data_IF_997006563054
#
_entry.id   IF_997006563054
#
_cell.length_a   1.000
_cell.length_b   1.000
_cell.length_c   1.000
_cell.angle_alpha   90.00
_cell.angle_beta   90.00
_cell.angle_gamma   90.00
#
_symmetry.space_group_name_H-M   'P 1'
#
loop_
_entity.id
_entity.type
_entity.pdbx_description
1 polymer ?
#
# COMPACT_ATOMS: atom_id res chain seq x y z
N UNK A 1 -26.38 2.37 6.41
CA UNK A 1 -25.43 1.62 5.70
C UNK A 1 -24.51 1.85 5.93
N UNK A 2 -23.15 1.21 6.63
CA UNK A 2 -21.94 1.19 6.73
C UNK A 2 -20.98 1.61 5.75
N UNK A 3 -20.33 2.84 5.39
CA UNK A 3 -19.32 2.73 4.33
C UNK A 3 -18.29 1.83 4.65
N UNK A 4 -18.06 1.10 4.04
CA UNK A 4 -16.75 0.13 3.92
C UNK A 4 -15.52 0.96 3.95
N UNK A 5 -14.63 0.81 5.13
CA UNK A 5 -13.06 1.46 5.03
C UNK A 5 -12.34 0.36 4.48
N UNK A 6 -11.37 0.87 4.58
CA UNK A 6 -9.84 -0.21 4.12
C UNK A 6 -8.67 0.66 4.77
N UNK A 7 -7.98 -0.12 5.21
CA UNK A 7 -6.80 0.52 6.32
C UNK A 7 -5.63 -0.15 5.27
N UNK A 8 -4.41 0.90 4.82
CA UNK A 8 -3.19 0.18 4.30
C UNK A 8 -2.31 0.34 4.83
N UNK A 9 -1.40 -0.16 5.20
CA UNK A 9 -0.27 -0.51 6.37
C UNK A 9 0.82 -0.61 5.38
N UNK A 10 2.02 0.16 4.99
CA UNK A 10 2.82 0.20 4.11
C UNK A 10 4.41 0.45 5.00
N UNK A 11 5.33 -0.42 4.28
CA UNK A 11 6.43 -0.90 5.17
C UNK A 11 7.50 -1.09 4.08
N UNK A 12 8.18 -0.34 4.32
CA UNK A 12 9.49 0.19 3.14
C UNK A 12 10.91 -0.11 3.93
N UNK A 13 11.90 -0.73 3.14
CA UNK A 13 13.19 -0.87 3.30
C UNK A 13 13.90 -0.41 4.30
N UNK A 14 13.98 0.69 3.70
CA UNK A 14 14.38 2.01 4.33
C UNK A 14 14.34 2.25 5.90
N UNK A 15 13.12 1.51 6.46
CA UNK A 15 12.99 1.86 7.70
C UNK A 15 11.58 2.18 7.78
N UNK A 16 10.86 3.25 6.64
CA UNK A 16 10.13 3.91 6.38
C UNK A 16 8.87 2.89 6.76
N UNK A 17 7.61 3.53 7.76
CA UNK A 17 6.68 2.83 7.63
C UNK A 17 5.22 4.04 7.65
N UNK A 18 4.03 3.62 7.40
CA UNK A 18 2.55 4.48 6.95
C UNK A 18 1.49 3.72 7.17
N UNK A 19 0.49 4.12 7.84
CA UNK A 19 -0.84 3.81 7.92
C UNK A 19 -1.65 4.49 7.65
N UNK A 20 -3.03 4.48 6.90
CA UNK A 20 -4.01 5.07 6.09
C UNK A 20 -5.43 4.14 5.97
N UNK A 21 -6.08 4.98 6.60
CA UNK A 21 -7.52 4.56 6.35
C UNK A 21 -8.45 5.70 6.03
N UNK A 22 -9.29 4.83 4.92
CA UNK A 22 -10.27 5.74 4.10
C UNK A 22 -11.41 4.58 3.73
N UNK A 23 -12.65 5.60 2.95
CA UNK A 23 -13.60 5.11 2.42
C UNK A 23 -13.33 4.69 0.46
N UNK A 24 -12.26 5.17 0.21
CA UNK A 24 -11.97 5.77 -1.04
C UNK A 24 -10.56 4.55 -1.35
N UNK A 25 -10.71 3.15 -1.67
CA UNK A 25 -9.53 2.47 -1.80
C UNK A 25 -8.58 2.67 -2.76
N UNK A 26 -9.16 3.50 -4.18
CA UNK A 26 -8.09 3.78 -5.29
C UNK A 26 -7.45 4.78 -5.02
N UNK A 27 -8.10 5.87 -4.16
CA UNK A 27 -7.07 7.09 -3.14
C UNK A 27 -6.43 6.30 -2.29
N UNK A 28 -6.67 5.83 -1.49
CA UNK A 28 -5.37 5.24 -0.59
C UNK A 28 -4.55 4.38 -1.18
N UNK A 29 -4.94 3.60 -2.25
CA UNK A 29 -4.05 2.98 -3.00
C UNK A 29 -2.98 3.74 -3.97
N UNK A 30 -3.61 4.94 -4.45
CA UNK A 30 -2.88 6.41 -4.99
C UNK A 30 -1.67 6.93 -4.13
N UNK A 31 -2.20 7.91 -2.96
CA UNK A 31 -1.40 8.29 -1.81
C UNK A 31 -0.15 7.17 -1.45
N UNK A 32 -0.73 5.67 -1.02
CA UNK A 32 0.49 4.83 -0.49
C UNK A 32 1.12 4.83 -1.47
N UNK A 33 1.10 4.64 -2.98
CA UNK A 33 2.58 4.11 -4.01
C UNK A 33 2.96 5.66 -3.83
N UNK A 34 2.56 6.49 -3.96
CA UNK A 34 3.29 8.10 -3.74
C UNK A 34 4.69 8.14 -3.00
N UNK A 35 4.04 7.33 -1.67
CA UNK A 35 4.51 7.28 -0.37
C UNK A 35 5.82 6.14 -0.74
N UNK A 36 5.38 5.76 -0.94
CA UNK A 36 6.42 4.34 -1.34
C UNK A 36 7.63 4.82 -2.73
N UNK A 37 6.97 5.75 -3.33
CA UNK A 37 8.04 5.79 -4.43
C UNK A 37 9.34 7.27 -4.09
N UNK A 38 8.51 7.62 -2.75
CA UNK A 38 9.55 8.49 -2.24
C UNK A 38 10.52 8.02 -1.10
N UNK A 39 9.94 6.69 -0.80
CA UNK A 39 11.11 5.84 -0.07
C UNK A 39 11.81 4.52 -0.82
N UNK A 40 11.89 4.81 -2.31
CA UNK A 40 12.36 4.00 -2.99
C UNK A 40 11.91 2.80 -3.73
N UNK A 41 10.56 2.91 -3.21
CA UNK A 41 9.19 2.18 -4.38
C UNK A 41 9.62 2.72 -6.03
N UNK A 42 9.96 2.00 -6.90
CA UNK A 42 9.93 2.02 -8.72
C UNK A 42 8.47 1.68 -9.03
N UNK A 43 8.25 0.06 -9.12
CA UNK A 43 7.19 -0.54 -9.45
C UNK A 43 6.54 -0.79 -8.67
N UNK A 44 5.25 -0.37 -8.69
CA UNK A 44 3.97 -1.18 -7.82
C UNK A 44 3.53 -2.47 -8.62
N UNK A 45 3.88 -3.76 -8.12
CA UNK A 45 3.10 -4.63 -8.65
C UNK A 45 1.70 -5.13 -7.43
N UNK A 46 0.63 -4.58 -7.64
CA UNK A 46 -0.43 -5.02 -7.28
C UNK A 46 -1.12 -6.20 -7.31
N UNK A 47 -0.99 -7.07 -6.33
CA UNK A 47 -1.34 -8.14 -5.98
C UNK A 47 -2.72 -7.96 -5.19
N UNK A 48 -3.48 -7.46 -5.81
CA UNK A 48 -4.96 -7.80 -5.27
C UNK A 48 -5.87 -9.06 -5.19
N UNK A 49 -5.04 -9.69 -4.52
CA UNK A 49 -5.59 -10.76 -4.15
C UNK A 49 -6.78 -10.80 -2.76
N UNK A 50 -7.23 -11.87 -2.40
CA UNK A 50 -8.08 -12.31 -1.34
C UNK A 50 -7.44 -11.20 0.42
N UNK A 51 -6.30 -11.21 0.28
CA UNK A 51 -5.95 -10.35 1.51
C UNK A 51 -5.18 -9.25 1.02
N UNK A 52 -4.60 -8.89 -0.40
CA UNK A 52 -4.93 -7.36 -0.64
C UNK A 52 -3.55 -6.60 -0.37
N UNK A 53 -2.39 -7.27 -0.95
CA UNK A 53 -1.42 -6.69 -0.75
C UNK A 53 -0.33 -6.07 -1.84
N UNK A 54 0.31 -5.26 -1.68
CA UNK A 54 0.81 -4.39 -3.18
C UNK A 54 2.16 -4.37 -2.90
N UNK A 55 3.49 -4.88 -3.52
CA UNK A 55 4.70 -5.15 -3.20
C UNK A 55 5.42 -4.10 -4.36
N UNK A 56 6.32 -3.23 -3.67
CA UNK A 56 7.09 -2.06 -4.76
C UNK A 56 8.44 -2.85 -4.39
N UNK A 57 8.66 -2.53 -6.03
CA UNK A 57 10.54 -3.08 -6.62
C UNK A 57 10.61 -1.99 -6.74
N UNK A 58 12.28 -1.73 -6.92
CA UNK A 58 12.67 -1.08 -7.76
C UNK A 58 13.93 -1.86 -8.34
N UNK A 59 13.86 -1.79 -9.47
CA UNK A 59 15.39 -2.44 -10.21
C UNK A 59 15.11 -3.85 -10.03
N UNK A 60 13.95 -4.75 -10.08
CA UNK A 60 13.61 -6.31 -9.75
C UNK A 60 14.06 -6.37 -8.44
N UNK A 61 14.28 -5.64 -7.31
CA UNK A 61 14.64 -5.62 -5.89
C UNK A 61 13.22 -5.12 -5.33
N UNK A 62 12.53 -6.14 -4.10
CA UNK A 62 11.62 -5.71 -3.56
C UNK A 62 12.46 -4.91 -2.33
N UNK A 63 11.69 -3.55 -2.61
CA UNK A 63 11.48 -2.14 -1.61
C UNK A 63 10.76 -2.08 -0.68
N UNK A 64 9.54 -2.51 -0.77
CA UNK A 64 8.30 -2.38 0.17
C UNK A 64 7.31 -3.03 0.08
N UNK A 65 6.42 -3.44 1.11
CA UNK A 65 5.19 -3.91 0.77
C UNK A 65 4.09 -3.11 1.68
N UNK A 66 2.77 -2.73 0.69
CA UNK A 66 1.84 -2.34 1.75
C UNK A 66 0.48 -3.69 1.58
N UNK A 67 0.06 -3.70 2.85
CA UNK A 67 -1.11 -4.66 3.02
C UNK A 67 -2.43 -3.52 3.43
N UNK A 68 -3.27 -4.16 2.52
CA UNK A 68 -4.87 -3.66 2.46
C UNK A 68 -5.52 -4.49 3.20
N UNK A 69 -6.55 -3.76 4.25
CA UNK A 69 -7.44 -5.17 5.20
C UNK A 69 -8.47 -4.15 5.20
N UNK A 70 -9.82 -4.63 4.71
CA UNK A 70 -10.80 -4.22 5.00
C UNK A 70 -11.25 -4.12 6.87
N UNK A 71 -12.16 -2.80 6.97
CA UNK A 71 -12.50 -2.54 8.41
C UNK A 71 -14.06 -2.14 8.65
N UNK A 72 -13.90 -2.75 9.48
CA UNK A 72 -15.62 -3.34 9.28
C UNK A 72 -16.36 -1.97 10.47
#
# INVERSE_FOLDING_TARGET
MSTEQYRIILKMEDGYSNEVVGEDLPQLITTTNALAAEHGGGDAHDYLDENGSIIYTNNGQATGRADVTPVI
#
